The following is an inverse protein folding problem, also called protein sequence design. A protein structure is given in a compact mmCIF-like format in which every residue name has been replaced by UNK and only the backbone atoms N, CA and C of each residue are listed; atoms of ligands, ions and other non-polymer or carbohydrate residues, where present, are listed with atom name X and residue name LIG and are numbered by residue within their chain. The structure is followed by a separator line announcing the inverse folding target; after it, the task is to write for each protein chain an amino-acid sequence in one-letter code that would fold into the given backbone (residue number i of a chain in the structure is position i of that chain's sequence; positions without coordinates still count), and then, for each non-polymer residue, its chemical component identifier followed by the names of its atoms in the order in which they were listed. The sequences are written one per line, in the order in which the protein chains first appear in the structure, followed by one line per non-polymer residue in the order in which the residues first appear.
data_IF_498286522388
#
_entry.id   IF_498286522388
#
_cell.length_a   1.000
_cell.length_b   1.000
_cell.length_c   1.000
_cell.angle_alpha   90.00
_cell.angle_beta   90.00
_cell.angle_gamma   90.00
#
_symmetry.space_group_name_H-M   'P 1'
#
loop_
_entity.id
_entity.type
_entity.pdbx_description
1 polymer ?
#
# COMPACT_ATOMS: atom_id res chain seq x y z
N UNK A 1 11.11 19.15 -0.61
CA UNK A 1 11.07 17.84 0.03
C UNK A 1 11.68 16.54 -0.79
N UNK A 2 12.49 16.09 -0.34
CA UNK A 2 13.29 14.82 -1.57
C UNK A 2 12.49 13.66 -1.24
N UNK A 3 12.00 13.53 -2.63
CA UNK A 3 11.30 12.10 -3.14
C UNK A 3 11.75 11.14 -2.46
N UNK A 4 12.91 11.17 -2.33
CA UNK A 4 13.05 9.67 -1.44
C UNK A 4 12.74 9.16 0.05
N UNK A 5 11.87 10.26 0.77
CA UNK A 5 11.54 10.52 2.02
C UNK A 5 10.08 10.22 2.10
N UNK A 6 9.83 10.38 0.62
CA UNK A 6 8.26 10.23 0.18
C UNK A 6 7.69 8.48 -0.01
N UNK A 7 8.87 8.25 -0.97
CA UNK A 7 8.96 6.70 -1.10
C UNK A 7 9.21 5.78 -0.07
N UNK A 8 9.77 6.05 1.17
CA UNK A 8 9.82 5.44 2.27
C UNK A 8 8.89 5.79 3.26
N UNK A 9 8.17 6.80 3.07
CA UNK A 9 6.44 6.53 3.75
C UNK A 9 5.66 5.83 2.52
N UNK A 10 5.69 5.91 2.10
CA UNK A 10 4.73 5.09 1.07
C UNK A 10 4.73 4.13 1.12
N UNK A 11 5.98 3.10 1.55
CA UNK A 11 6.80 1.73 1.38
C UNK A 11 6.36 1.01 2.91
N UNK A 12 6.12 2.31 4.17
CA UNK A 12 6.02 2.20 5.19
C UNK A 12 4.33 1.70 5.45
N UNK A 13 3.56 2.64 4.60
CA UNK A 13 2.12 2.59 4.27
C UNK A 13 1.38 1.18 4.13
N UNK A 14 2.45 0.92 3.05
CA UNK A 14 2.30 -0.33 2.14
C UNK A 14 2.26 -1.52 3.08
N UNK A 15 3.60 -1.32 3.77
CA UNK A 15 3.80 -2.26 4.75
C UNK A 15 2.72 -2.87 5.86
N UNK A 16 2.33 -1.46 6.24
CA UNK A 16 0.92 -1.46 7.33
C UNK A 16 -0.08 -1.98 6.96
N UNK A 17 -0.42 -1.71 5.44
CA UNK A 17 -1.46 -2.06 5.26
C UNK A 17 -1.84 -3.90 4.71
N UNK A 18 -0.53 -3.98 4.21
CA UNK A 18 -0.57 -5.99 3.91
C UNK A 18 -0.23 -6.33 5.20
N UNK A 19 0.28 -5.89 6.28
CA UNK A 19 0.44 -6.79 7.54
C UNK A 19 -0.70 -6.32 8.26
N UNK A 20 -1.79 -5.67 8.43
CA UNK A 20 -2.88 -5.05 8.85
C UNK A 20 -3.88 -6.64 8.34
N UNK A 21 -3.73 -6.79 6.79
CA UNK A 21 -4.33 -7.64 6.37
C UNK A 21 -4.31 -8.67 6.31
N UNK A 22 -2.54 -9.73 6.77
CA UNK A 22 -2.69 -10.54 7.25
C UNK A 22 -2.99 -10.85 8.66
N UNK A 23 -2.70 -10.17 9.43
CA UNK A 23 -2.85 -10.28 10.80
C UNK A 23 -4.66 -10.41 10.90
N UNK A 24 -5.95 -9.64 10.15
CA UNK A 24 -7.12 -9.55 10.33
C UNK A 24 -7.15 -10.78 9.62
N UNK A 25 -6.75 -11.48 8.50
CA UNK A 25 -7.07 -12.83 8.04
C UNK A 25 -6.85 -13.93 9.28
N UNK A 26 -5.74 -13.88 10.26
CA UNK A 26 -5.09 -15.27 10.81
C UNK A 26 -6.09 -15.25 11.84
N UNK A 27 -6.35 -13.89 12.57
CA UNK A 27 -7.39 -13.42 13.85
C UNK A 27 -8.51 -13.06 13.73
N UNK A 28 -8.75 -13.41 12.41
CA UNK A 28 -10.51 -12.75 12.02
C UNK A 28 -11.74 -13.46 13.40
N UNK A 29 -11.68 -14.25 13.64
CA UNK A 29 -12.65 -14.86 14.75
C UNK A 29 -12.55 -13.75 15.79
N UNK A 30 -11.09 -13.84 16.03
CA UNK A 30 -11.21 -13.48 17.52
C UNK A 30 -11.47 -11.78 17.50
N UNK A 31 -10.94 -10.92 16.43
CA UNK A 31 -11.50 -9.73 16.23
C UNK A 31 -12.60 -8.89 15.90
N UNK A 32 -13.59 -9.50 15.09
CA UNK A 32 -14.86 -9.56 15.23
C UNK A 32 -15.88 -9.20 16.60
N UNK A 33 -15.06 -10.15 17.91
CA UNK A 33 -15.66 -9.75 18.83
C UNK A 33 -15.41 -8.66 19.81
N UNK A 34 -14.72 -7.57 19.11
CA UNK A 34 -14.53 -6.27 19.38
C UNK A 34 -15.37 -5.47 18.84
N UNK A 35 -16.27 -4.21 19.27
CA UNK A 35 -17.41 -3.93 19.16
C UNK A 35 -16.98 -2.50 17.76
N UNK A 36 -15.85 -1.99 18.15
CA UNK A 36 -15.57 -1.02 16.78
C UNK A 36 -13.96 -1.72 15.87
N UNK A 37 -14.10 -3.12 16.00
CA UNK A 37 -12.58 -3.46 15.18
C UNK A 37 -13.39 -3.16 13.71
N UNK A 38 -14.48 -3.06 13.11
CA UNK A 38 -15.53 -3.24 11.60
C UNK A 38 -14.76 -1.67 11.16
N UNK A 39 -14.94 -0.68 12.60
CA UNK A 39 -14.57 0.61 11.72
C UNK A 39 -12.78 1.01 11.50
N UNK A 40 -12.29 0.10 12.18
CA UNK A 40 -11.08 0.04 12.01
C UNK A 40 -10.76 -0.66 10.84
N UNK A 41 -10.97 -1.64 10.11
CA UNK A 41 -11.05 -1.99 8.81
C UNK A 41 -11.48 -1.02 7.63
N UNK A 42 -12.81 -0.24 8.01
CA UNK A 42 -13.20 0.62 7.52
C UNK A 42 -12.24 1.40 7.31
N UNK A 43 -11.19 2.27 8.14
CA UNK A 43 -10.29 3.26 7.96
C UNK A 43 -9.26 2.87 7.28
N UNK A 44 -8.82 1.11 7.70
CA UNK A 44 -7.87 1.30 7.05
C UNK A 44 -7.85 0.82 5.73
N UNK A 45 -8.83 0.27 5.02
CA UNK A 45 -9.63 0.13 3.79
C UNK A 45 -9.68 1.88 3.26
N UNK A 46 -9.92 2.78 4.09
CA UNK A 46 -9.91 4.34 3.18
C UNK A 46 -8.73 4.57 3.15
N UNK A 47 -7.76 4.09 4.41
CA UNK A 47 -6.75 4.64 3.92
C UNK A 47 -5.91 4.18 2.79
N UNK A 48 -5.75 2.75 2.41
CA UNK A 48 -5.65 1.63 1.34
C UNK A 48 -6.13 2.05 0.36
N UNK A 49 -7.15 2.77 -0.06
CA UNK A 49 -7.63 3.34 -1.43
C UNK A 49 -7.24 4.89 -1.81
N UNK A 50 -6.73 5.86 -0.42
CA UNK A 50 -5.74 6.99 -0.39
C UNK A 50 -4.40 6.41 -1.22
N UNK A 51 -3.58 5.46 -0.79
CA UNK A 51 -2.36 5.37 -0.88
C UNK A 51 -2.18 4.48 -2.42
N UNK A 52 -3.19 4.12 -2.52
CA UNK A 52 -3.21 3.76 -3.73
C UNK A 52 -3.65 4.39 -5.04
N UNK A 53 -4.67 5.61 -4.88
CA UNK A 53 -4.85 6.68 -5.54
C UNK A 53 -3.30 7.71 -5.71
N UNK A 54 -2.80 8.15 -4.39
CA UNK A 54 -1.02 8.67 -4.13
C UNK A 54 -0.24 8.35 -5.27
N UNK A 55 -0.35 6.58 -5.14
CA UNK A 55 0.55 5.90 -5.51
C UNK A 55 1.08 5.73 -7.11
N UNK A 56 0.03 5.76 -7.88
CA UNK A 56 -0.52 5.81 -9.53
C UNK A 56 0.82 7.40 -9.79
N UNK A 57 0.32 8.52 -8.90
CA UNK A 57 0.93 9.54 -9.23
C UNK A 57 2.49 9.43 -9.15
N UNK A 58 2.64 9.31 -8.04
CA UNK A 58 4.32 8.76 -7.48
C UNK A 58 4.82 7.34 -8.61
N UNK A 59 4.51 6.53 -8.85
CA UNK A 59 4.58 5.47 -10.07
C UNK A 59 4.76 6.00 -11.53
N UNK A 60 3.69 7.11 -11.89
CA UNK A 60 3.77 7.70 -13.04
C UNK A 60 5.35 9.08 -13.11
N UNK A 61 5.14 9.74 -12.04
CA UNK A 61 6.45 10.76 -12.01
C UNK A 61 7.65 9.88 -12.06
N UNK A 62 7.99 8.71 -11.31
CA UNK A 62 9.16 7.81 -11.20
C UNK A 62 9.35 8.01 -12.52
N UNK A 63 8.74 6.79 -13.39
CA UNK A 63 8.39 6.42 -14.47
C UNK A 63 8.85 7.33 -15.75
N UNK A 64 8.59 8.65 -15.76
CA UNK A 64 9.09 9.87 -16.06
C UNK A 64 10.23 10.08 -16.34
N UNK A 65 11.21 10.39 -14.89
CA UNK A 65 12.36 10.75 -14.50
C UNK A 65 12.95 10.24 -14.74
N UNK A 66 12.59 8.82 -14.94
CA UNK A 66 13.71 7.65 -14.95
C UNK A 66 13.58 6.90 -16.38
N UNK A 67 13.01 7.56 -17.26
CA UNK A 67 13.31 7.53 -18.80
C UNK A 67 13.99 8.62 -19.05
N UNK A 68 14.13 10.05 -18.58
CA UNK A 68 14.66 10.78 -19.22
C UNK A 68 15.99 10.67 -18.40
N UNK A 69 16.51 9.77 -17.78
CA UNK A 69 17.76 10.12 -17.65
C UNK A 69 18.81 8.85 -18.60
N UNK A 70 19.77 9.76 -18.78
CA UNK A 70 21.13 9.17 -19.98
C UNK A 70 21.31 7.42 -19.35
N UNK A 71 21.54 7.74 -17.78
CA UNK A 71 22.69 6.25 -16.89
C UNK A 71 21.37 6.03 -16.36
N UNK A 72 20.54 4.96 -16.09
CA UNK A 72 19.89 3.97 -15.60
C UNK A 72 20.80 3.32 -14.49
N UNK A 73 20.64 3.75 -12.96
CA UNK A 73 21.29 2.88 -12.29
C UNK A 73 20.14 1.58 -12.00
N UNK A 74 20.96 0.44 -12.08
CA UNK A 74 20.48 -0.86 -11.74
C UNK A 74 19.56 -0.84 -10.45
N UNK A 75 20.17 -0.31 -9.40
CA UNK A 75 19.34 -0.01 -8.24
C UNK A 75 17.70 0.67 -8.17
N UNK A 76 17.56 1.55 -9.57
CA UNK A 76 16.43 2.40 -9.04
C UNK A 76 15.57 1.41 -10.01
N UNK A 77 15.75 1.05 -11.10
CA UNK A 77 14.90 -0.38 -11.07
C UNK A 77 14.31 -1.18 -10.45
N UNK A 78 15.41 -1.94 -9.49
CA UNK A 78 15.02 -2.91 -8.34
C UNK A 78 14.50 -2.30 -7.94
N UNK A 79 14.30 -0.90 -7.35
CA UNK A 79 13.25 -0.02 -6.27
C UNK A 79 11.97 -0.03 -6.94
N UNK A 80 11.64 0.34 -8.87
CA UNK A 80 10.61 0.71 -8.94
C UNK A 80 9.92 -0.67 -9.05
N UNK A 81 10.60 -1.98 -9.38
CA UNK A 81 9.46 -3.49 -9.21
C UNK A 81 9.31 -3.49 -7.71
N UNK A 82 10.17 -3.20 -7.10
CA UNK A 82 9.59 -3.25 -5.16
C UNK A 82 7.96 -2.80 -5.19
N UNK A 83 8.12 -1.57 -5.43
CA UNK A 83 7.43 -0.55 -5.35
C UNK A 83 5.62 -1.03 -6.49
N UNK A 84 5.85 -1.81 -7.21
CA UNK A 84 5.37 -2.22 -7.84
C UNK A 84 4.72 -3.41 -7.70
N UNK A 85 5.45 -4.56 -7.08
CA UNK A 85 5.01 -5.82 -5.94
C UNK A 85 3.99 -4.94 -5.14
N UNK A 86 4.51 -4.10 -3.86
CA UNK A 86 3.92 -3.72 -3.16
C UNK A 86 2.74 -3.07 -3.09
N UNK A 87 2.37 -2.30 -4.57
CA UNK A 87 1.47 -1.65 -5.02
C UNK A 87 0.48 -2.88 -5.11
N UNK A 88 0.50 -3.90 -5.60
CA UNK A 88 -0.21 -4.99 -6.13
C UNK A 88 -0.78 -5.43 -4.61
N UNK A 89 -0.02 -5.82 -3.97
CA UNK A 89 -0.10 -6.58 -2.27
C UNK A 89 -1.13 -5.46 -1.85
N UNK A 90 -1.13 -4.18 -1.88
CA UNK A 90 -2.20 -3.43 -1.04
C UNK A 90 -3.24 -3.26 -2.13
N UNK A 91 -3.31 -3.28 -3.29
CA UNK A 91 -4.54 -3.71 -3.57
C UNK A 91 -5.65 -4.92 -3.10
N UNK A 92 -4.49 -5.71 -3.45
CA UNK A 92 -5.13 -7.09 -3.00
C UNK A 92 -5.63 -6.94 -1.60
N UNK A 93 -4.99 -6.12 -0.72
CA UNK A 93 -4.97 -6.24 0.55
C UNK A 93 -6.20 -5.41 1.07
N UNK A 94 -6.64 -4.67 -0.10
CA UNK A 94 -7.41 -3.73 -0.09
C UNK A 94 -8.86 -3.85 -0.22
N UNK A 95 -8.74 -4.91 -1.49
CA UNK A 95 -10.19 -5.72 -1.93
C UNK A 95 -10.28 -6.94 -0.54
N UNK A 96 -9.53 -7.50 -0.22
CA UNK A 96 -9.86 -8.07 0.78
C UNK A 96 -10.35 -7.68 1.86
N UNK A 97 -9.77 -6.62 2.30
CA UNK A 97 -10.46 -5.86 3.41
C UNK A 97 -11.61 -5.47 3.37
N UNK A 98 -11.97 -4.94 2.02
CA UNK A 98 -13.88 -4.27 1.33
C UNK A 98 -14.48 -5.64 1.95
N UNK A 99 -14.04 -7.04 1.13
CA UNK A 99 -14.99 -7.85 1.44
C UNK A 99 -15.62 -8.29 3.22
N UNK A 100 -14.39 -7.96 4.21
CA UNK A 100 -14.63 -8.00 5.58
C UNK A 100 -15.26 -6.95 6.30
N UNK A 101 -15.87 -5.65 5.59
CA UNK A 101 -16.77 -4.77 6.19
C UNK A 101 -18.21 -5.43 5.97
N UNK A 102 -18.76 -5.54 6.76
CA UNK A 102 -20.27 -6.12 7.04
C UNK A 102 -21.57 -5.08 7.03
N UNK A 103 -20.90 -3.64 6.85
CA UNK A 103 -21.72 -2.58 6.88
C UNK A 103 -22.67 -2.83 5.94
#
# INVERSE_FOLDING_TARGET
MNLAKIFKIQLSVYAFIILFAIQHSFFKNYFYLWMYYENIILGVFIVSVIAVLGSIILLISESIVSINREKQISAEIAWLLVSILAYYGVIASSLYLSTQCRL
#
